data_IF_534785645360
#
_entry.id   IF_534785645360
#
_cell.length_a   1.000
_cell.length_b   1.000
_cell.length_c   1.000
_cell.angle_alpha   90.00
_cell.angle_beta   90.00
_cell.angle_gamma   90.00
#
_symmetry.space_group_name_H-M   'P 1'
#
loop_
_entity.id
_entity.type
_entity.pdbx_description
1 polymer ?
#
# COMPACT_ATOMS: atom_id res chain seq x y z
N UNK A 1 5.13 -13.84 32.27
CA UNK A 1 5.15 -13.48 31.39
C UNK A 1 5.93 -15.23 30.68
N UNK A 2 5.62 -16.49 30.54
CA UNK A 2 6.57 -17.71 29.83
C UNK A 2 6.78 -17.17 28.26
N UNK A 3 8.01 -17.54 28.04
CA UNK A 3 8.57 -18.07 26.55
C UNK A 3 8.09 -19.02 25.78
N UNK A 4 7.67 -19.22 24.37
CA UNK A 4 7.58 -20.62 23.78
C UNK A 4 8.62 -20.82 23.41
N UNK A 5 8.23 -22.09 23.16
CA UNK A 5 9.86 -22.56 22.99
C UNK A 5 10.31 -22.64 21.56
N UNK A 6 11.50 -22.97 21.28
CA UNK A 6 12.14 -23.26 19.81
C UNK A 6 11.74 -24.65 19.87
N UNK A 7 11.36 -25.14 18.25
CA UNK A 7 11.56 -26.48 18.21
C UNK A 7 12.44 -25.90 17.19
N UNK A 8 13.50 -27.26 17.43
CA UNK A 8 14.58 -27.56 16.41
C UNK A 8 14.14 -28.79 15.58
N UNK A 9 13.58 -28.61 14.29
CA UNK A 9 13.79 -30.21 13.57
C UNK A 9 14.95 -30.44 12.95
N UNK A 10 15.91 -31.62 13.14
CA UNK A 10 16.85 -32.10 12.81
C UNK A 10 16.59 -33.10 11.59
N UNK A 11 17.44 -34.25 11.13
CA UNK A 11 17.34 -35.72 10.24
C UNK A 11 16.55 -35.80 9.01
N UNK A 12 16.96 -36.19 8.15
CA UNK A 12 18.46 -36.87 7.40
C UNK A 12 18.11 -37.42 6.23
N UNK A 13 19.46 -37.71 5.90
CA UNK A 13 19.42 -38.76 5.10
C UNK A 13 20.98 -38.89 4.20
N UNK A 14 21.95 -39.41 4.26
CA UNK A 14 22.74 -40.29 3.10
C UNK A 14 22.51 -41.39 2.39
N UNK A 15 23.00 -41.49 1.07
CA UNK A 15 23.63 -42.13 0.23
C UNK A 15 24.90 -41.77 -1.28
N UNK A 16 25.94 -41.55 -0.86
CA UNK A 16 26.85 -43.21 -1.13
C UNK A 16 26.58 -44.33 -2.27
N UNK A 17 27.54 -43.84 -2.85
CA UNK A 17 27.99 -45.26 -4.10
C UNK A 17 27.60 -45.24 -5.01
N UNK A 18 28.71 -45.26 -6.04
CA UNK A 18 28.79 -45.29 -7.58
C UNK A 18 29.95 -45.39 -8.53
N UNK A 19 31.32 -46.08 -8.17
CA UNK A 19 31.97 -46.29 -8.66
C UNK A 19 32.21 -47.67 -9.71
N UNK A 20 32.57 -47.50 -10.94
CA UNK A 20 32.93 -48.17 -11.43
C UNK A 20 32.69 -48.54 -12.77
N UNK A 21 33.17 -48.22 -14.01
CA UNK A 21 33.77 -48.86 -14.40
C UNK A 21 34.58 -48.24 -15.83
N UNK A 22 36.24 -48.97 -15.65
CA UNK A 22 37.26 -48.51 -16.73
C UNK A 22 36.63 -49.67 -17.86
N UNK A 23 36.22 -49.35 -19.37
CA UNK A 23 36.08 -49.62 -20.45
C UNK A 23 36.84 -49.26 -21.40
N UNK A 24 37.75 -50.16 -22.32
CA UNK A 24 38.90 -50.19 -22.82
C UNK A 24 38.45 -49.38 -24.46
N UNK A 25 39.66 -48.87 -24.85
CA UNK A 25 39.95 -48.35 -26.29
C UNK A 25 39.10 -48.97 -27.49
N UNK A 26 39.04 -49.07 -28.06
CA UNK A 26 38.97 -49.21 -29.43
C UNK A 26 39.23 -48.25 -30.28
N UNK A 27 40.58 -47.92 -31.06
CA UNK A 27 41.14 -47.27 -32.19
C UNK A 27 40.48 -47.56 -33.76
N UNK A 28 39.56 -47.62 -34.33
CA UNK A 28 39.35 -47.09 -35.50
C UNK A 28 39.18 -46.07 -35.96
N UNK A 29 39.79 -45.67 -36.65
CA UNK A 29 39.80 -44.54 -37.77
C UNK A 29 38.79 -45.01 -38.55
N UNK A 30 37.99 -43.24 -38.16
CA UNK A 30 37.02 -42.64 -38.94
C UNK A 30 37.19 -41.35 -39.88
N UNK A 31 37.11 -41.78 -41.29
CA UNK A 31 37.84 -40.34 -42.36
C UNK A 31 36.76 -39.66 -42.09
N UNK A 32 37.73 -37.88 -41.29
CA UNK A 32 37.85 -37.16 -42.19
C UNK A 32 36.55 -36.57 -43.06
N UNK A 33 35.11 -36.81 -42.28
CA UNK A 33 34.46 -35.41 -43.20
C UNK A 33 34.52 -34.07 -42.12
N UNK A 34 34.51 -32.77 -42.53
CA UNK A 34 34.95 -31.84 -41.63
C UNK A 34 33.58 -31.33 -40.94
N UNK A 35 33.19 -31.83 -39.61
CA UNK A 35 32.49 -31.03 -39.03
C UNK A 35 31.67 -29.84 -39.21
N UNK A 36 30.22 -29.84 -40.25
CA UNK A 36 30.20 -28.36 -40.30
C UNK A 36 30.03 -27.58 -38.85
N UNK A 37 30.41 -26.27 -38.70
CA UNK A 37 30.74 -25.43 -37.53
C UNK A 37 29.29 -25.14 -36.88
N UNK A 38 29.32 -25.96 -36.04
CA UNK A 38 28.31 -25.79 -35.13
C UNK A 38 27.79 -24.67 -34.49
N UNK A 39 27.14 -23.85 -35.45
CA UNK A 39 26.63 -22.23 -34.83
C UNK A 39 25.86 -22.13 -33.90
N UNK A 40 26.71 -21.90 -32.57
CA UNK A 40 25.85 -22.23 -30.97
C UNK A 40 25.14 -21.01 -31.45
N UNK A 41 23.55 -21.00 -31.43
CA UNK A 41 22.41 -20.14 -31.88
C UNK A 41 22.27 -20.15 -30.01
N UNK A 42 23.38 -19.33 -29.48
CA UNK A 42 23.20 -18.64 -28.40
C UNK A 42 22.28 -17.45 -28.22
N UNK A 43 22.33 -16.68 -29.24
CA UNK A 43 21.85 -15.56 -29.21
C UNK A 43 19.99 -15.46 -28.79
N UNK A 44 19.32 -16.33 -29.74
CA UNK A 44 17.91 -16.26 -29.02
C UNK A 44 17.37 -16.75 -27.40
N UNK A 45 18.43 -17.34 -26.99
CA UNK A 45 18.70 -17.58 -25.10
C UNK A 45 19.21 -15.87 -24.57
N UNK A 46 20.21 -15.31 -24.99
CA UNK A 46 20.78 -13.79 -24.63
C UNK A 46 19.54 -13.26 -24.43
N UNK A 47 19.00 -12.79 -25.84
CA UNK A 47 17.73 -11.97 -26.32
C UNK A 47 16.55 -12.04 -25.38
N UNK A 48 16.33 -13.85 -24.94
CA UNK A 48 15.23 -13.89 -24.29
C UNK A 48 15.57 -13.56 -22.81
N UNK A 49 16.85 -13.75 -22.53
CA UNK A 49 16.82 -13.00 -20.93
C UNK A 49 16.88 -11.82 -20.55
N UNK A 50 17.52 -10.86 -21.85
CA UNK A 50 17.15 -8.96 -21.68
C UNK A 50 15.81 -9.19 -21.58
N UNK A 51 14.73 -10.09 -22.48
CA UNK A 51 13.82 -9.37 -21.95
C UNK A 51 12.44 -9.73 -21.02
N UNK A 52 13.18 -11.17 -20.40
CA UNK A 52 12.36 -11.23 -19.08
C UNK A 52 13.35 -10.14 -17.93
N UNK A 53 14.41 -9.58 -18.10
CA UNK A 53 14.84 -8.84 -17.08
C UNK A 53 14.31 -7.25 -17.34
N UNK A 54 14.00 -7.29 -18.27
CA UNK A 54 13.08 -5.78 -18.79
C UNK A 54 11.70 -5.54 -18.08
N UNK A 55 10.81 -7.20 -18.41
CA UNK A 55 9.73 -6.71 -18.13
C UNK A 55 9.77 -6.98 -16.18
N UNK A 56 10.81 -7.79 -15.57
CA UNK A 56 10.44 -7.75 -14.75
C UNK A 56 11.00 -6.40 -13.81
N UNK A 57 11.86 -5.42 -14.59
CA UNK A 57 12.37 -4.28 -13.90
C UNK A 57 11.07 -3.18 -14.31
N UNK A 58 10.24 -3.31 -15.40
CA UNK A 58 9.04 -2.69 -15.24
C UNK A 58 8.14 -2.83 -14.60
N UNK A 59 7.64 -4.35 -14.47
CA UNK A 59 7.18 -4.69 -13.22
C UNK A 59 7.11 -3.80 -12.10
N UNK A 60 9.00 -4.25 -11.58
CA UNK A 60 9.31 -3.52 -10.12
C UNK A 60 9.15 -2.17 -10.31
N UNK A 61 9.40 -0.86 -11.20
CA UNK A 61 8.79 0.09 -11.01
C UNK A 61 7.58 0.31 -10.83
N UNK A 62 6.24 -0.58 -11.75
CA UNK A 62 5.37 -0.06 -11.40
C UNK A 62 4.75 -0.59 -10.37
N UNK A 63 5.28 -1.69 -9.24
CA UNK A 63 4.70 -1.56 -7.92
C UNK A 63 5.28 -0.94 -6.71
N UNK A 64 6.66 -0.15 -7.32
CA UNK A 64 7.39 0.42 -6.33
C UNK A 64 7.12 1.72 -6.72
N UNK A 65 6.44 2.06 -7.80
CA UNK A 65 6.70 4.04 -7.98
C UNK A 65 4.57 3.65 -7.96
N UNK A 66 4.34 3.49 -6.40
CA UNK A 66 2.74 3.84 -5.95
C UNK A 66 2.47 4.96 -6.19
N UNK A 67 1.43 5.76 -6.21
CA UNK A 67 1.10 7.13 -6.57
C UNK A 67 1.79 7.67 -4.97
N UNK A 68 2.36 8.67 -5.49
CA UNK A 68 3.40 9.80 -4.07
C UNK A 68 1.69 10.63 -4.20
N UNK A 69 1.58 10.95 -2.97
CA UNK A 69 0.56 11.63 -2.21
C UNK A 69 1.21 12.73 -2.43
N UNK A 70 0.56 13.87 -2.89
CA UNK A 70 0.79 15.19 -2.75
C UNK A 70 1.10 15.63 -1.17
N UNK A 71 1.53 16.57 -1.13
CA UNK A 71 1.56 17.78 0.20
C UNK A 71 -0.06 18.22 0.32
N UNK A 72 -0.95 18.19 1.41
CA UNK A 72 -1.87 18.86 1.63
C UNK A 72 -1.64 20.26 1.94
N UNK A 73 -2.05 21.23 1.20
CA UNK A 73 -2.01 22.61 1.74
C UNK A 73 -2.95 23.37 2.40
N UNK A 74 -3.62 24.71 2.71
CA UNK A 74 -4.72 25.20 3.11
C UNK A 74 -5.55 25.93 1.76
N UNK A 75 -4.66 25.84 0.77
CA UNK A 75 -5.07 25.98 -0.90
C UNK A 75 -5.93 24.67 -1.49
N UNK A 76 -5.44 23.82 -1.25
CA UNK A 76 -6.06 22.53 -1.84
C UNK A 76 -7.06 21.73 -0.90
N UNK A 77 -7.26 22.36 0.58
CA UNK A 77 -8.05 22.15 1.53
C UNK A 77 -9.39 22.89 1.21
N UNK A 78 -9.02 23.83 0.89
CA UNK A 78 -9.98 24.90 0.91
C UNK A 78 -10.66 24.62 -0.27
N UNK A 79 -10.10 24.73 -0.89
CA UNK A 79 -10.50 24.15 -2.94
C UNK A 79 -11.70 22.99 -2.73
N UNK A 80 -11.08 21.99 -2.24
CA UNK A 80 -11.50 20.62 -2.07
C UNK A 80 -13.08 20.70 -0.96
N UNK A 81 -12.60 21.71 -0.10
CA UNK A 81 -14.10 22.20 0.74
C UNK A 81 -14.92 22.70 -0.20
N UNK A 82 -14.68 23.58 -0.77
CA UNK A 82 -15.54 24.07 -1.73
C UNK A 82 -16.30 23.16 -2.85
N UNK A 83 -15.54 22.61 -3.79
CA UNK A 83 -15.80 21.44 -4.39
C UNK A 83 -17.21 20.72 -3.78
N UNK A 84 -17.05 20.41 -2.55
CA UNK A 84 -17.88 19.69 -1.53
C UNK A 84 -18.91 20.28 -1.29
N UNK A 85 -19.10 21.62 -0.58
CA UNK A 85 -20.39 22.54 -0.45
C UNK A 85 -20.94 23.07 -1.65
N UNK A 86 -20.56 22.56 -2.53
CA UNK A 86 -21.18 23.07 -3.95
C UNK A 86 -22.01 21.62 -4.72
N UNK A 87 -21.01 20.38 -4.68
CA UNK A 87 -21.59 19.59 -5.45
C UNK A 87 -21.39 17.72 -4.65
N UNK A 88 -21.08 18.15 -3.23
CA UNK A 88 -20.99 16.90 -2.44
C UNK A 88 -22.78 16.66 -2.08
N UNK A 89 -22.51 15.31 -1.84
CA UNK A 89 -24.28 14.80 -1.66
C UNK A 89 -24.90 15.11 -0.19
N UNK A 90 -25.91 15.25 0.27
CA UNK A 90 -25.98 15.27 1.86
C UNK A 90 -25.85 14.02 2.48
N UNK A 91 -26.97 12.89 1.58
CA UNK A 91 -26.85 11.75 1.90
C UNK A 91 -25.81 10.75 0.93
N UNK A 92 -25.19 9.82 1.83
CA UNK A 92 -24.13 9.03 0.75
C UNK A 92 -23.87 7.68 1.91
N UNK A 93 -23.48 6.93 1.36
CA UNK A 93 -22.44 5.29 2.03
C UNK A 93 -20.84 5.60 1.78
N UNK A 94 -20.02 5.29 2.38
CA UNK A 94 -18.78 5.31 2.56
C UNK A 94 -18.07 4.37 3.29
N UNK A 95 -17.14 3.56 2.63
CA UNK A 95 -16.42 2.90 2.92
C UNK A 95 -14.31 3.37 3.26
N UNK A 96 -14.27 3.53 4.25
CA UNK A 96 -12.88 4.19 4.39
C UNK A 96 -11.97 2.80 4.86
N UNK A 97 -11.01 2.32 4.56
CA UNK A 97 -9.86 1.65 5.00
C UNK A 97 -8.87 2.16 5.21
N UNK A 98 -8.59 1.80 7.01
CA UNK A 98 -7.56 2.45 7.49
C UNK A 98 -6.41 1.65 7.60
N UNK A 99 -5.11 1.86 7.55
CA UNK A 99 -3.39 1.50 7.80
C UNK A 99 -2.64 2.17 8.94
N UNK A 100 -1.86 1.58 9.28
CA UNK A 100 -1.49 1.49 10.86
C UNK A 100 -1.45 1.37 11.89
N UNK A 101 -1.66 1.96 13.33
CA UNK A 101 -1.32 1.21 14.29
C UNK A 101 -2.30 0.53 14.51
N UNK A 102 -3.80 0.54 14.00
CA UNK A 102 -4.82 0.31 14.40
C UNK A 102 -5.69 -0.26 13.06
N UNK A 103 -5.50 -0.80 12.14
CA UNK A 103 -6.02 -1.06 11.04
C UNK A 103 -7.22 -1.59 11.43
N UNK A 104 -8.35 -0.59 10.04
CA UNK A 104 -10.04 -1.15 10.45
C UNK A 104 -10.60 -0.85 8.96
N UNK A 105 -11.75 -1.32 8.79
CA UNK A 105 -12.26 -0.74 7.77
C UNK A 105 -13.42 -0.16 8.01
N UNK A 106 -14.19 1.02 8.22
CA UNK A 106 -15.05 1.78 8.30
C UNK A 106 -16.52 1.82 7.64
N UNK A 107 -17.56 1.52 7.62
CA UNK A 107 -18.75 1.95 6.68
C UNK A 107 -19.43 2.67 7.52
N UNK A 108 -19.67 3.79 6.68
CA UNK A 108 -20.53 5.08 7.45
C UNK A 108 -21.78 5.32 6.73
N UNK A 109 -23.16 5.08 7.26
CA UNK A 109 -23.94 6.03 6.58
C UNK A 109 -24.42 7.19 6.58
N UNK A 110 -24.47 8.20 6.25
CA UNK A 110 -24.67 9.58 6.03
C UNK A 110 -25.98 9.83 5.70
N UNK A 111 -26.96 10.82 6.42
CA UNK A 111 -28.11 11.10 6.13
C UNK A 111 -28.40 12.28 6.99
N UNK A 112 -28.72 13.36 6.02
CA UNK A 112 -29.19 14.85 5.89
C UNK A 112 -27.98 15.36 6.41
N UNK A 113 -26.78 14.83 5.80
CA UNK A 113 -25.36 15.40 6.41
C UNK A 113 -24.88 15.24 7.51
N UNK A 114 -25.92 14.11 8.16
CA UNK A 114 -25.14 13.42 9.58
C UNK A 114 -24.68 12.56 9.82
N UNK A 115 -23.51 11.96 10.14
CA UNK A 115 -23.69 10.30 9.95
C UNK A 115 -24.63 9.32 11.00
N UNK A 116 -25.32 8.92 10.42
CA UNK A 116 -26.46 7.76 11.22
C UNK A 116 -25.95 6.96 11.80
N UNK A 117 -25.20 5.74 10.97
CA UNK A 117 -25.07 4.65 11.46
C UNK A 117 -23.37 4.74 11.08
N UNK A 118 -22.98 3.61 11.70
CA UNK A 118 -21.47 3.13 11.45
C UNK A 118 -20.79 1.65 11.79
N UNK A 119 -20.12 1.06 11.04
CA UNK A 119 -19.41 -0.18 11.30
C UNK A 119 -17.89 -0.44 11.52
N UNK A 120 -17.49 -0.90 12.09
CA UNK A 120 -16.15 -1.16 12.50
C UNK A 120 -15.48 -2.58 12.16
N UNK A 121 -15.06 -3.25 11.17
CA UNK A 121 -14.72 -4.03 10.43
C UNK A 121 -15.65 -4.97 10.80
N UNK A 122 -17.27 -4.71 10.58
CA UNK A 122 -18.01 -5.14 10.44
C UNK A 122 -18.99 -5.43 11.23
N UNK A 123 -18.34 -4.86 12.76
CA UNK A 123 -19.16 -4.69 14.01
C UNK A 123 -19.50 -3.31 14.36
N UNK A 124 -20.87 -2.88 14.30
CA UNK A 124 -21.75 -1.72 14.62
C UNK A 124 -20.95 -0.90 15.91
N UNK A 125 -20.63 0.78 15.23
CA UNK A 125 -19.86 1.64 16.67
C UNK A 125 -21.52 2.55 17.63
N UNK A 126 -21.28 2.46 18.87
CA UNK A 126 -22.74 2.97 19.07
C UNK A 126 -22.27 4.39 19.27
N UNK A 127 -20.90 4.79 19.31
CA UNK A 127 -20.78 6.35 19.68
C UNK A 127 -20.40 7.00 18.73
N UNK A 128 -21.42 8.42 18.55
CA UNK A 128 -22.21 9.18 17.44
C UNK A 128 -20.15 9.92 17.27
N UNK A 129 -19.72 10.04 18.25
CA UNK A 129 -18.30 11.31 17.94
C UNK A 129 -17.38 10.08 17.01
N UNK A 130 -17.02 8.98 17.40
CA UNK A 130 -15.70 7.91 16.84
C UNK A 130 -16.42 7.92 15.03
N UNK A 131 -17.92 7.42 14.69
CA UNK A 131 -17.86 7.50 13.38
C UNK A 131 -18.26 8.87 12.73
N UNK A 132 -18.72 9.94 13.65
CA UNK A 132 -18.89 10.96 12.79
C UNK A 132 -17.51 11.39 12.55
N UNK A 133 -16.18 10.99 12.98
CA UNK A 133 -15.12 11.50 12.37
C UNK A 133 -14.75 10.64 10.92
N UNK A 134 -15.55 9.67 10.47
CA UNK A 134 -15.14 8.81 9.13
C UNK A 134 -16.70 9.27 8.13
N UNK A 135 -17.14 10.42 8.35
CA UNK A 135 -18.02 11.31 7.58
C UNK A 135 -16.61 12.26 6.67
N UNK A 136 -17.33 12.64 5.58
CA UNK A 136 -16.50 13.38 4.70
C UNK A 136 -16.52 14.44 5.51
N UNK A 137 -17.05 15.30 5.68
CA UNK A 137 -17.22 16.68 7.31
C UNK A 137 -16.15 16.23 8.19
N UNK A 138 -16.61 14.78 9.02
CA UNK A 138 -15.10 14.53 9.99
C UNK A 138 -14.06 14.28 9.42
N UNK A 139 -13.47 13.52 7.65
CA UNK A 139 -12.41 13.48 7.67
C UNK A 139 -11.55 14.87 7.00
N UNK A 140 -12.71 15.94 6.53
CA UNK A 140 -11.49 17.49 6.78
C UNK A 140 -11.72 17.84 7.80
N UNK A 141 -11.94 17.53 9.38
CA UNK A 141 -11.86 18.26 9.97
C UNK A 141 -10.47 17.40 10.68
N UNK A 142 -10.22 16.28 10.59
CA UNK A 142 -8.75 15.42 10.47
C UNK A 142 -7.97 16.07 10.31
N UNK A 143 -8.12 16.57 8.75
CA UNK A 143 -7.00 17.08 7.70
C UNK A 143 -6.47 18.37 8.05
N UNK A 144 -7.18 19.16 8.65
CA UNK A 144 -7.68 20.56 8.63
C UNK A 144 -6.23 20.47 9.95
N UNK A 145 -7.02 20.05 11.10
CA UNK A 145 -6.26 19.87 12.36
C UNK A 145 -4.76 19.63 11.99
N UNK A 146 -4.57 19.11 11.03
CA UNK A 146 -2.77 18.10 10.55
C UNK A 146 -2.44 19.51 9.98
N UNK A 147 -3.30 19.80 8.95
CA UNK A 147 -2.44 21.71 8.07
C UNK A 147 -2.23 22.06 8.83
N UNK A 148 -3.12 22.56 10.50
CA UNK A 148 -2.92 23.73 11.49
C UNK A 148 -1.44 23.51 12.15
N UNK A 149 -1.76 21.85 12.47
CA UNK A 149 -0.40 21.66 13.50
C UNK A 149 1.00 21.32 12.29
N UNK A 150 1.07 21.62 11.45
CA UNK A 150 2.13 21.81 10.47
C UNK A 150 2.76 22.87 10.36
N UNK A 151 2.14 24.09 10.78
CA UNK A 151 2.89 25.12 11.33
C UNK A 151 2.81 25.91 12.46
N UNK A 152 2.84 24.85 13.34
CA UNK A 152 2.95 24.77 15.13
C UNK A 152 3.10 23.53 15.89
N UNK A 153 4.09 22.98 16.55
CA UNK A 153 4.86 21.73 16.72
C UNK A 153 3.93 21.11 17.75
N UNK A 154 3.50 19.74 17.64
CA UNK A 154 2.26 19.45 19.27
C UNK A 154 3.59 19.35 20.15
N UNK A 155 3.39 20.05 21.37
CA UNK A 155 4.36 19.70 22.39
C UNK A 155 4.00 18.28 23.33
N UNK A 156 4.64 17.39 22.54
CA UNK A 156 4.01 16.17 23.47
C UNK A 156 5.04 16.08 24.84
N UNK A 157 5.73 17.12 25.02
CA UNK A 157 6.83 16.67 26.73
C UNK A 157 7.46 19.11 26.45
N UNK A 158 8.14 18.54 28.19
CA UNK A 158 9.54 20.22 27.83
C UNK A 158 9.97 19.48 26.64
N UNK A 159 10.21 19.05 25.87
CA UNK A 159 11.65 19.20 25.09
C UNK A 159 11.49 18.12 23.48
N UNK A 160 9.92 17.64 23.93
CA UNK A 160 9.73 17.06 22.23
C UNK A 160 8.44 17.64 21.42
N UNK A 161 9.16 18.42 20.69
CA UNK A 161 8.42 18.87 19.55
C UNK A 161 7.92 17.96 18.66
N UNK A 162 6.67 17.59 17.90
CA UNK A 162 6.51 16.87 16.68
C UNK A 162 5.50 17.26 15.49
N UNK A 163 6.58 17.45 14.43
CA UNK A 163 6.21 18.20 13.13
C UNK A 163 4.69 16.99 12.61
N UNK A 164 3.67 17.56 12.08
CA UNK A 164 2.92 16.67 11.08
C UNK A 164 2.93 17.34 9.65
N UNK A 165 3.17 16.20 8.94
CA UNK A 165 3.07 16.77 7.55
C UNK A 165 1.95 15.84 6.61
N UNK A 166 0.91 16.42 6.27
CA UNK A 166 -0.91 15.59 6.00
C UNK A 166 -0.29 15.56 4.45
N UNK A 167 -0.48 14.40 3.52
CA UNK A 167 0.16 13.92 2.44
C UNK A 167 -1.45 13.69 1.68
N UNK A 168 -2.04 13.80 1.13
CA UNK A 168 -3.21 13.08 0.22
C UNK A 168 -3.72 13.80 -1.14
N UNK A 169 -5.04 12.79 -1.29
CA UNK A 169 -5.92 13.61 -2.79
C UNK A 169 -6.94 13.60 -2.13
N UNK A 170 -7.62 14.79 -2.35
CA UNK A 170 -9.35 14.99 -3.05
C UNK A 170 -9.76 14.29 -4.06
N UNK A 171 -10.99 13.85 -4.07
CA UNK A 171 -11.88 13.24 -4.83
C UNK A 171 -12.17 14.57 -6.17
N UNK A 172 -11.79 14.54 -7.62
CA UNK A 172 -11.91 15.53 -8.16
C UNK A 172 -13.77 15.82 -8.51
N UNK A 173 -14.61 14.99 -8.31
CA UNK A 173 -15.86 15.21 -8.28
C UNK A 173 -16.29 15.93 -7.43
N UNK A 174 -16.26 15.23 -5.81
CA UNK A 174 -17.00 15.74 -4.74
C UNK A 174 -16.70 16.53 -4.33
N UNK A 175 -14.60 16.18 -4.16
CA UNK A 175 -13.96 17.22 -3.43
C UNK A 175 -13.74 16.62 -1.48
N UNK A 176 -14.37 15.52 -1.27
CA UNK A 176 -14.08 14.51 -0.45
C UNK A 176 -12.79 14.03 -0.44
N UNK A 177 -11.96 13.81 0.74
CA UNK A 177 -10.58 13.66 1.32
C UNK A 177 -10.31 11.59 0.83
N UNK A 178 -10.01 11.66 -0.44
CA UNK A 178 -10.22 10.23 -1.05
C UNK A 178 -8.77 9.37 -0.90
N UNK A 179 -7.83 10.14 -0.18
CA UNK A 179 -6.82 9.36 0.25
C UNK A 179 -6.00 10.37 1.22
N UNK A 180 -5.34 9.51 2.27
CA UNK A 180 -4.72 10.61 3.29
C UNK A 180 -3.51 9.75 4.04
N UNK A 181 -2.26 9.95 4.43
CA UNK A 181 -1.38 9.74 4.92
C UNK A 181 -0.85 10.85 5.76
N UNK A 182 -0.68 10.58 7.11
CA UNK A 182 -0.17 11.69 8.35
C UNK A 182 1.01 11.23 8.52
N UNK A 183 2.54 11.84 8.15
CA UNK A 183 3.55 11.53 8.57
C UNK A 183 3.98 12.39 9.97
N UNK A 184 4.34 11.37 10.97
CA UNK A 184 4.39 12.30 12.06
C UNK A 184 6.37 12.32 12.16
N UNK A 185 6.83 14.14 12.19
CA UNK A 185 8.16 13.60 12.78
C UNK A 185 8.94 13.65 13.77
N UNK A 186 9.62 12.67 14.34
CA UNK A 186 9.96 12.20 15.93
C UNK A 186 9.02 11.80 16.34
N UNK A 187 8.23 10.72 15.70
CA UNK A 187 6.96 9.81 16.60
C UNK A 187 6.97 8.22 14.96
N UNK A 188 6.39 7.33 16.10
CA UNK A 188 6.21 6.00 15.52
C UNK A 188 5.10 6.19 15.02
N UNK A 189 3.97 6.96 14.98
CA UNK A 189 2.76 6.99 14.42
C UNK A 189 2.46 7.13 13.15
N UNK A 190 2.01 6.37 12.39
CA UNK A 190 1.56 6.70 11.05
C UNK A 190 0.36 6.37 10.74
N UNK A 191 -0.58 6.85 10.31
CA UNK A 191 -1.85 6.45 9.87
C UNK A 191 -2.62 7.52 8.86
N UNK A 192 -2.61 5.97 8.08
CA UNK A 192 -3.32 5.96 6.44
C UNK A 192 -4.32 5.92 6.65
N UNK A 193 -5.36 6.67 5.60
CA UNK A 193 -6.19 6.10 4.89
C UNK A 193 -6.84 6.00 3.71
N UNK A 194 -7.94 5.72 3.48
CA UNK A 194 -8.30 5.65 1.15
C UNK A 194 -9.76 5.50 1.51
N UNK A 195 -10.13 6.27 0.90
CA UNK A 195 -12.08 5.58 0.43
C UNK A 195 -12.07 4.70 -0.26
N UNK A 196 -12.30 3.12 -0.08
CA UNK A 196 -12.66 2.24 -0.97
C UNK A 196 -14.05 2.52 -1.60
N UNK A 197 -14.79 3.17 -1.23
CA UNK A 197 -16.16 3.35 -1.75
C UNK A 197 -17.13 4.19 -1.40
N UNK A 198 -17.53 5.18 -2.17
CA UNK A 198 -18.31 6.10 -1.84
C UNK A 198 -19.82 6.08 -3.18
N UNK A 199 -20.84 6.06 -2.23
CA UNK A 199 -21.94 6.06 -2.93
C UNK A 199 -23.13 6.88 -2.49
N UNK A 200 -22.84 7.97 -3.25
CA UNK A 200 -24.07 9.34 -3.13
C UNK A 200 -25.48 8.37 -3.24
N UNK A 201 -26.58 8.76 -2.30
CA UNK A 201 -28.08 8.50 -2.18
C UNK A 201 -28.58 9.19 -3.04
N UNK A 202 -29.50 8.57 -3.70
CA UNK A 202 -30.69 9.55 -4.13
C UNK A 202 -31.61 9.67 -3.26
N UNK A 203 -32.23 11.17 -3.08
CA UNK A 203 -33.19 11.60 -2.48
C UNK A 203 -34.29 11.11 -2.52
#
# INVERSE_FOLDING_TARGET
>A
LRRPAALQVGCASAHLWGMSALHDNDPTADDGAPAPPRRSTRWPAVLAGGASALVCLALYWIFMSGPRLPEIDQASLDAARKLWRDAGPSDYDIEVQVEGSQPAVYRVSVRGGTAASATRNGAPLDNPRTFATWSVPGMFGTVQSDVDHRRQPIQLGPHEEHFVTPLGRFDPTYGYPAAYRRIEWGGDVEVTWRVVSFQPQTP
#
